data_IF_588582253218
#
_entry.id   IF_588582253218
#
_cell.length_a   1.000
_cell.length_b   1.000
_cell.length_c   1.000
_cell.angle_alpha   90.00
_cell.angle_beta   90.00
_cell.angle_gamma   90.00
#
_symmetry.space_group_name_H-M   'P 1'
#
loop_
_entity.id
_entity.type
_entity.pdbx_description
1 polymer ?
#
# COMPACT_ATOMS: atom_id res chain seq x y z
N UNK A 1 -42.62 16.66 -51.72
CA UNK A 1 -41.73 15.50 -51.45
C UNK A 1 -40.11 15.29 -51.96
N UNK A 2 -39.70 15.32 -50.50
CA UNK A 2 -37.83 15.56 -50.16
C UNK A 2 -38.23 17.06 -49.63
N UNK A 3 -37.42 17.19 -48.15
CA UNK A 3 -37.44 17.16 -47.57
C UNK A 3 -35.12 17.29 -47.80
N UNK A 4 -34.69 18.12 -47.20
CA UNK A 4 -33.31 18.39 -46.27
C UNK A 4 -33.44 19.48 -45.13
N UNK A 5 -33.79 18.77 -43.90
CA UNK A 5 -32.39 18.77 -42.74
C UNK A 5 -31.86 20.16 -42.62
N UNK A 6 -32.64 20.21 -41.91
CA UNK A 6 -31.83 21.28 -40.76
C UNK A 6 -30.57 21.05 -39.62
N UNK A 7 -29.43 21.64 -39.49
CA UNK A 7 -28.23 21.55 -38.56
C UNK A 7 -28.90 22.04 -37.31
N UNK A 8 -29.86 21.15 -35.92
CA UNK A 8 -29.64 22.03 -34.53
C UNK A 8 -28.36 22.31 -33.93
N UNK A 9 -27.46 22.62 -33.67
CA UNK A 9 -26.61 23.39 -32.65
C UNK A 9 -26.70 22.56 -31.53
N UNK A 10 -25.89 21.50 -30.76
CA UNK A 10 -25.80 21.40 -29.43
C UNK A 10 -25.28 22.76 -29.05
N UNK A 11 -26.47 23.65 -28.25
CA UNK A 11 -25.74 24.68 -26.92
C UNK A 11 -25.22 23.96 -25.92
N UNK A 12 -23.62 23.87 -25.42
CA UNK A 12 -22.61 24.08 -24.17
C UNK A 12 -23.73 24.61 -24.09
N UNK A 13 -24.87 24.67 -22.57
CA UNK A 13 -24.82 25.48 -21.67
C UNK A 13 -23.65 25.65 -20.42
N UNK A 14 -22.76 26.35 -20.97
CA UNK A 14 -22.03 26.94 -19.69
C UNK A 14 -22.32 28.25 -19.44
N UNK A 15 -22.89 28.16 -17.81
CA UNK A 15 -23.44 28.90 -16.82
C UNK A 15 -21.65 29.92 -16.21
N UNK A 16 -21.89 30.90 -17.02
CA UNK A 16 -21.43 31.86 -16.53
C UNK A 16 -21.96 32.87 -15.59
N UNK A 17 -21.44 33.05 -14.22
CA UNK A 17 -22.20 33.83 -14.17
C UNK A 17 -21.61 35.24 -13.73
N UNK A 18 -22.12 36.50 -14.29
CA UNK A 18 -21.69 37.27 -13.82
C UNK A 18 -21.27 38.07 -12.41
N UNK A 19 -19.97 38.66 -11.90
CA UNK A 19 -20.18 39.00 -10.59
C UNK A 19 -21.12 39.61 -10.22
N UNK A 20 -21.90 38.57 -9.17
CA UNK A 20 -22.79 39.11 -8.26
C UNK A 20 -22.37 39.37 -7.26
N UNK A 21 -22.35 40.59 -6.38
CA UNK A 21 -22.26 41.71 -4.82
C UNK A 21 -22.48 40.09 -3.85
N UNK A 22 -21.27 40.34 -2.99
CA UNK A 22 -21.01 39.57 -1.85
C UNK A 22 -22.41 39.75 -0.95
N UNK A 23 -23.20 38.85 -1.00
CA UNK A 23 -24.09 38.02 0.43
C UNK A 23 -24.43 37.25 -0.25
N UNK A 24 -25.08 35.84 0.04
CA UNK A 24 -24.53 34.80 0.98
C UNK A 24 -25.49 33.81 0.47
N UNK A 25 -24.83 33.51 -0.55
CA UNK A 25 -25.73 31.73 -0.91
C UNK A 25 -24.24 31.05 -0.41
N UNK A 26 -24.40 29.83 0.36
CA UNK A 26 -23.81 28.60 1.03
C UNK A 26 -23.68 27.61 -0.49
N UNK A 27 -22.91 27.26 -0.35
CA UNK A 27 -22.24 26.00 -1.05
C UNK A 27 -22.97 25.08 -1.23
N UNK A 28 -23.72 24.85 0.15
CA UNK A 28 -25.12 23.55 0.44
C UNK A 28 -26.12 23.86 -0.61
N UNK A 29 -26.79 25.39 -0.79
CA UNK A 29 -27.50 25.75 -1.26
C UNK A 29 -27.35 25.92 -2.79
N UNK A 30 -26.32 25.91 -3.67
CA UNK A 30 -25.67 26.15 -4.98
C UNK A 30 -25.86 24.44 -5.43
N UNK A 31 -25.45 23.64 -4.52
CA UNK A 31 -25.87 21.97 -4.72
C UNK A 31 -27.29 21.92 -4.91
N UNK A 32 -27.85 22.44 -3.66
CA UNK A 32 -29.62 22.02 -3.40
C UNK A 32 -30.67 22.37 -4.84
N UNK A 33 -29.91 23.51 -5.23
CA UNK A 33 -30.12 24.66 -6.70
C UNK A 33 -29.84 23.13 -8.01
N UNK A 34 -28.97 22.89 -7.75
CA UNK A 34 -28.43 22.36 -9.02
C UNK A 34 -29.29 21.30 -10.02
N UNK A 35 -29.74 20.91 -11.03
CA UNK A 35 -30.86 20.04 -11.40
C UNK A 35 -29.58 18.19 -11.40
N UNK A 36 -30.27 17.28 -11.52
CA UNK A 36 -28.95 15.98 -11.42
C UNK A 36 -28.32 15.58 -12.77
N UNK A 37 -27.33 15.19 -12.71
CA UNK A 37 -26.36 15.43 -13.75
C UNK A 37 -25.48 16.97 -14.07
N UNK A 38 -26.28 17.94 -13.14
CA UNK A 38 -25.51 18.85 -12.98
C UNK A 38 -23.52 19.09 -12.70
N UNK A 39 -23.02 19.79 -13.44
CA UNK A 39 -21.95 20.43 -13.33
C UNK A 39 -21.50 21.46 -11.99
N UNK A 40 -21.65 21.25 -11.04
CA UNK A 40 -20.82 22.21 -10.28
C UNK A 40 -20.04 22.70 -9.82
N UNK A 41 -19.43 24.36 -10.59
CA UNK A 41 -17.74 24.82 -10.26
C UNK A 41 -17.82 25.26 -8.77
N UNK A 42 -17.15 24.84 -8.09
CA UNK A 42 -16.60 25.41 -7.62
C UNK A 42 -15.21 26.52 -7.04
N UNK A 43 -16.07 28.01 -7.32
CA UNK A 43 -14.80 28.83 -7.50
C UNK A 43 -13.92 28.85 -6.21
N UNK A 44 -12.64 29.48 -5.97
CA UNK A 44 -11.36 29.19 -5.32
C UNK A 44 -12.14 30.07 -3.95
N UNK A 45 -12.26 29.53 -2.96
CA UNK A 45 -12.37 29.98 -1.50
C UNK A 45 -12.54 29.07 -0.48
N UNK A 46 -12.79 29.41 1.16
CA UNK A 46 -12.99 29.10 1.60
C UNK A 46 -15.15 28.68 2.26
N UNK A 47 -15.18 27.63 2.65
CA UNK A 47 -16.61 27.57 2.60
C UNK A 47 -16.80 26.45 4.12
N UNK A 48 -17.48 26.52 4.53
CA UNK A 48 -18.42 25.33 5.71
C UNK A 48 -19.23 24.14 5.74
N UNK A 49 -18.49 23.26 5.97
CA UNK A 49 -19.25 21.94 5.61
C UNK A 49 -20.77 21.95 6.54
N UNK A 50 -21.87 21.00 6.86
CA UNK A 50 -21.55 19.93 6.04
C UNK A 50 -22.02 20.25 4.64
N UNK A 51 -21.41 19.38 3.74
CA UNK A 51 -21.74 19.26 2.56
C UNK A 51 -22.52 17.74 1.80
N UNK A 52 -23.44 17.86 1.38
CA UNK A 52 -24.70 16.91 1.48
C UNK A 52 -24.47 16.69 0.40
N UNK A 53 -24.26 15.83 -0.68
CA UNK A 53 -24.29 15.21 -1.94
C UNK A 53 -25.46 13.97 -2.24
N UNK A 54 -26.69 14.52 -2.58
CA UNK A 54 -27.94 13.57 -2.46
C UNK A 54 -28.35 13.43 -3.76
N UNK A 55 -28.15 13.82 -5.00
CA UNK A 55 -28.41 13.86 -6.13
C UNK A 55 -27.20 13.36 -7.13
N UNK A 56 -27.22 12.81 -8.16
CA UNK A 56 -25.47 12.65 -9.09
C UNK A 56 -25.39 14.06 -9.61
N UNK A 57 -23.86 14.58 -9.19
CA UNK A 57 -23.87 15.74 -9.91
C UNK A 57 -22.43 15.68 -9.99
N UNK A 58 -21.83 16.64 -10.55
CA UNK A 58 -20.35 16.51 -10.98
C UNK A 58 -20.19 18.08 -9.88
N UNK A 59 -19.31 17.69 -8.90
CA UNK A 59 -18.83 18.91 -8.37
C UNK A 59 -17.39 18.89 -8.35
N UNK A 60 -16.65 19.85 -8.47
CA UNK A 60 -15.15 20.33 -9.17
C UNK A 60 -15.20 21.69 -8.54
N UNK A 61 -14.07 21.74 -8.15
CA UNK A 61 -13.48 22.75 -7.88
C UNK A 61 -12.77 23.90 -9.08
N UNK A 62 -12.66 24.83 -8.71
CA UNK A 62 -11.70 25.75 -9.80
C UNK A 62 -10.99 26.66 -8.40
N UNK A 63 -9.68 26.21 -8.76
CA UNK A 63 -8.56 26.49 -7.78
C UNK A 63 -8.69 26.11 -6.76
N UNK A 64 -8.22 27.05 -5.71
CA UNK A 64 -7.88 26.60 -3.85
C UNK A 64 -9.43 26.69 -3.53
N UNK A 65 -9.93 25.49 -3.56
CA UNK A 65 -11.70 25.01 -2.66
C UNK A 65 -10.95 24.16 -1.23
N UNK A 66 -11.46 25.29 -0.12
CA UNK A 66 -11.23 24.61 1.11
C UNK A 66 -12.93 24.29 1.94
N UNK A 67 -13.15 23.19 2.71
CA UNK A 67 -14.29 23.31 3.30
C UNK A 67 -13.90 22.60 4.14
N UNK A 68 -14.18 23.40 5.49
CA UNK A 68 -13.88 23.20 6.65
C UNK A 68 -14.79 22.62 7.69
N UNK A 69 -14.64 21.44 8.34
CA UNK A 69 -16.01 21.25 9.66
C UNK A 69 -16.32 22.29 10.21
N UNK A 70 -17.64 22.12 10.62
CA UNK A 70 -18.77 22.75 11.55
C UNK A 70 -18.46 22.35 13.40
N UNK A 71 -17.99 21.22 12.89
CA UNK A 71 -17.45 20.53 14.55
C UNK A 71 -18.70 19.42 14.47
N UNK A 72 -20.10 19.28 14.21
CA UNK A 72 -20.35 18.50 14.06
C UNK A 72 -20.47 17.21 13.81
N UNK A 73 -20.55 17.69 11.90
CA UNK A 73 -21.15 16.43 11.26
C UNK A 73 -19.85 16.15 10.50
N UNK A 74 -19.97 14.96 9.49
CA UNK A 74 -18.92 15.17 8.59
C UNK A 74 -19.08 15.88 7.63
N UNK A 75 -17.86 16.35 6.71
CA UNK A 75 -17.46 17.81 6.39
C UNK A 75 -18.00 17.42 4.55
N UNK A 76 -17.74 16.16 4.27
CA UNK A 76 -18.45 15.70 2.83
C UNK A 76 -19.30 15.05 3.06
N UNK A 77 -20.51 14.08 2.43
CA UNK A 77 -21.34 13.05 2.67
C UNK A 77 -21.55 12.59 1.12
N UNK A 78 -21.53 12.01 0.87
CA UNK A 78 -21.68 11.45 -0.57
C UNK A 78 -22.90 10.40 -0.42
N UNK A 79 -24.31 10.64 -0.71
CA UNK A 79 -25.29 10.17 -0.40
C UNK A 79 -26.28 9.61 -1.64
N UNK A 80 -25.85 9.36 -2.46
CA UNK A 80 -26.54 8.91 -3.87
C UNK A 80 -25.01 8.52 -4.94
N UNK A 81 -25.97 7.87 -6.16
CA UNK A 81 -25.13 6.93 -6.65
C UNK A 81 -24.82 7.95 -7.73
N UNK A 82 -23.49 7.98 -8.38
CA UNK A 82 -23.10 8.29 -10.12
C UNK A 82 -22.45 9.62 -9.56
N UNK A 83 -22.72 10.46 -8.50
CA UNK A 83 -21.39 11.58 -8.58
C UNK A 83 -20.07 11.76 -8.35
N UNK A 84 -20.04 12.47 -8.61
CA UNK A 84 -18.22 13.22 -9.58
C UNK A 84 -18.10 14.14 -8.20
N UNK A 85 -16.93 13.92 -7.18
CA UNK A 85 -16.75 15.29 -6.56
C UNK A 85 -14.97 15.07 -6.63
N UNK A 86 -14.04 16.47 -6.69
CA UNK A 86 -12.82 16.70 -7.07
C UNK A 86 -12.34 17.96 -6.92
N UNK A 87 -11.42 17.77 -6.56
CA UNK A 87 -9.71 18.99 -6.30
C UNK A 87 -10.20 19.43 -5.10
N UNK A 88 -11.03 19.11 -4.04
CA UNK A 88 -11.10 20.13 -3.43
C UNK A 88 -10.49 19.44 -1.65
N UNK A 89 -9.50 20.45 -1.04
CA UNK A 89 -9.18 20.48 0.40
C UNK A 89 -10.25 20.36 1.45
N UNK A 90 -10.51 19.29 2.07
CA UNK A 90 -10.96 18.77 3.37
C UNK A 90 -10.50 19.16 4.82
N UNK A 91 -10.97 20.06 5.28
CA UNK A 91 -10.48 20.23 6.61
C UNK A 91 -11.04 19.88 8.07
N UNK A 92 -11.19 18.38 8.48
CA UNK A 92 -11.66 18.36 9.81
C UNK A 92 -11.25 18.26 11.26
N UNK A 93 -11.88 19.31 11.65
CA UNK A 93 -10.87 19.27 13.21
C UNK A 93 -11.73 18.75 14.30
N UNK A 94 -12.58 17.52 13.78
CA UNK A 94 -13.46 16.94 15.06
C UNK A 94 -12.41 16.04 15.29
N UNK A 95 -12.39 15.59 16.49
CA UNK A 95 -11.40 14.52 17.51
C UNK A 95 -12.50 13.97 17.34
N UNK A 96 -11.66 12.18 17.63
CA UNK A 96 -12.33 11.25 18.17
C UNK A 96 -13.86 11.12 17.72
N UNK A 97 -14.15 11.33 16.43
CA UNK A 97 -15.54 11.37 15.69
C UNK A 97 -16.22 10.01 14.96
N UNK A 98 -16.91 9.51 15.08
CA UNK A 98 -17.68 8.28 14.58
C UNK A 98 -17.47 8.04 13.42
N UNK A 99 -18.01 9.29 12.64
CA UNK A 99 -17.88 9.14 11.32
C UNK A 99 -16.78 10.04 10.50
N UNK A 100 -16.24 9.53 9.51
CA UNK A 100 -15.19 10.32 8.92
C UNK A 100 -15.38 11.64 8.24
N UNK A 101 -14.13 12.19 7.65
CA UNK A 101 -14.47 13.81 7.26
C UNK A 101 -15.13 13.57 5.67
N UNK A 102 -14.98 12.29 4.92
CA UNK A 102 -15.83 12.34 4.01
C UNK A 102 -16.01 10.66 3.90
N UNK A 103 -17.59 11.25 3.81
CA UNK A 103 -18.33 9.49 3.56
C UNK A 103 -19.51 9.50 2.65
N UNK A 104 -19.43 8.12 2.32
CA UNK A 104 -19.41 7.42 1.33
C UNK A 104 -20.89 6.60 1.61
N UNK A 105 -22.20 6.69 1.08
CA UNK A 105 -23.18 5.60 1.08
C UNK A 105 -23.45 5.15 -0.12
N UNK A 106 -23.50 5.79 -1.07
CA UNK A 106 -23.85 5.88 -2.25
C UNK A 106 -22.58 4.74 -3.52
N UNK A 107 -23.17 4.53 -4.87
CA UNK A 107 -22.62 3.09 -5.73
C UNK A 107 -21.95 4.26 -6.91
N UNK A 108 -21.29 3.86 -7.56
CA UNK A 108 -20.63 4.16 -8.66
C UNK A 108 -20.30 5.66 -8.92
N UNK A 109 -19.75 5.97 -7.43
CA UNK A 109 -19.25 7.77 -7.41
C UNK A 109 -17.90 7.41 -7.50
N UNK A 110 -17.34 8.67 -8.31
CA UNK A 110 -15.59 9.03 -8.25
C UNK A 110 -15.59 10.39 -7.55
N UNK A 111 -14.32 9.67 -6.64
CA UNK A 111 -13.63 10.63 -5.49
C UNK A 111 -12.16 11.20 -5.84
N UNK A 112 -12.15 12.40 -6.24
CA UNK A 112 -10.77 12.47 -6.76
C UNK A 112 -10.07 13.38 -6.75
N UNK A 113 -8.25 13.62 -6.42
CA UNK A 113 -7.62 14.45 -6.02
C UNK A 113 -8.73 15.37 -4.77
N UNK A 114 -8.51 14.88 -3.90
CA UNK A 114 -8.94 15.58 -2.76
C UNK A 114 -7.96 15.40 -1.85
N UNK A 115 -7.32 16.84 -1.09
CA UNK A 115 -6.79 16.59 0.39
C UNK A 115 -7.22 16.60 1.61
N UNK A 116 -7.08 15.90 2.04
CA UNK A 116 -8.23 15.17 3.55
C UNK A 116 -7.33 15.88 4.58
N UNK A 117 -7.34 16.82 5.48
CA UNK A 117 -6.86 16.78 6.98
C UNK A 117 -7.66 16.86 7.70
N UNK A 118 -7.22 15.34 8.55
CA UNK A 118 -8.41 14.98 9.80
C UNK A 118 -7.85 14.72 11.17
N UNK A 119 -8.17 15.17 12.24
CA UNK A 119 -8.22 14.63 12.83
C UNK A 119 -8.78 13.09 13.80
N UNK A 120 -9.65 12.37 12.68
CA UNK A 120 -10.30 11.21 12.75
C UNK A 120 -10.02 10.28 11.31
N UNK A 121 -10.84 9.79 11.20
CA UNK A 121 -11.13 8.86 9.74
C UNK A 121 -11.20 10.00 8.24
N UNK A 122 -10.10 9.53 7.52
CA UNK A 122 -10.13 10.58 6.69
C UNK A 122 -11.70 10.28 5.38
N UNK A 123 -11.27 8.96 5.06
CA UNK A 123 -12.49 8.29 4.20
C UNK A 123 -13.26 7.40 4.41
N UNK A 124 -14.85 7.53 4.63
CA UNK A 124 -15.51 5.91 5.02
C UNK A 124 -16.26 5.55 4.25
N UNK A 125 -16.70 4.56 3.37
CA UNK A 125 -17.18 3.69 2.32
C UNK A 125 -18.18 2.47 3.90
N UNK A 126 -19.41 2.88 3.57
CA UNK A 126 -20.35 1.78 4.07
C UNK A 126 -21.48 1.32 3.24
N UNK A 127 -21.94 0.49 2.79
CA UNK A 127 -22.71 -0.46 1.73
C UNK A 127 -22.45 0.61 0.70
N UNK A 128 -20.69 0.89 -0.20
CA UNK A 128 -20.81 1.56 -0.86
C UNK A 128 -19.75 0.78 -1.89
N UNK A 129 -20.35 0.39 -2.52
CA UNK A 129 -19.79 -0.56 -4.33
C UNK A 129 -19.40 -0.28 -4.92
N UNK A 130 -18.70 -0.52 -6.02
CA UNK A 130 -18.25 -0.26 -7.26
C UNK A 130 -18.15 1.32 -7.36
N UNK A 131 -17.51 2.02 -6.35
CA UNK A 131 -17.17 3.62 -6.36
C UNK A 131 -15.17 3.16 -7.00
N UNK A 132 -14.72 4.75 -7.37
CA UNK A 132 -13.52 4.88 -7.47
C UNK A 132 -12.90 6.15 -6.67
N UNK A 133 -12.07 5.21 -6.01
CA UNK A 133 -10.99 6.63 -5.04
C UNK A 133 -9.79 6.48 -5.92
N UNK A 134 -9.61 8.31 -6.39
CA UNK A 134 -7.80 8.32 -7.07
C UNK A 134 -7.33 9.41 -6.72
N UNK A 135 -5.96 9.69 -6.34
CA UNK A 135 -5.11 10.74 -6.17
C UNK A 135 -5.61 11.44 -4.80
N UNK A 136 -6.38 10.89 -4.09
CA UNK A 136 -6.90 11.44 -2.51
C UNK A 136 -5.82 11.42 -2.22
N UNK A 137 -5.51 12.75 -0.99
CA UNK A 137 -4.40 12.52 0.05
C UNK A 137 -4.64 12.61 1.21
N UNK A 138 -4.74 11.76 2.02
CA UNK A 138 -5.30 11.88 3.61
C UNK A 138 -4.32 11.99 4.50
N UNK A 139 -3.78 13.10 5.37
CA UNK A 139 -2.82 13.63 6.65
C UNK A 139 -3.70 13.48 7.74
N UNK A 140 -3.41 12.45 8.30
CA UNK A 140 -4.18 12.13 10.08
C UNK A 140 -2.99 13.79 10.94
N UNK A 141 -3.73 14.28 11.33
CA UNK A 141 -3.10 15.76 12.18
C UNK A 141 -2.59 15.12 13.99
N UNK A 142 -3.72 14.03 14.39
CA UNK A 142 -3.02 13.33 15.42
C UNK A 142 -1.40 13.09 15.49
N UNK A 143 -1.18 13.68 16.83
CA UNK A 143 0.86 13.58 17.12
C UNK A 143 0.65 12.30 17.66
N UNK A 144 1.71 11.44 18.10
CA UNK A 144 2.24 10.45 18.51
C UNK A 144 2.37 11.45 20.12
N UNK A 145 2.42 10.88 21.18
CA UNK A 145 3.24 11.45 22.33
C UNK A 145 4.47 11.11 22.47
N UNK A 146 5.03 10.07 22.43
CA UNK A 146 5.98 9.76 22.36
C UNK A 146 7.30 10.18 21.31
N UNK A 147 6.82 11.29 20.50
CA UNK A 147 7.42 11.68 19.58
C UNK A 147 8.24 13.42 19.74
N UNK A 148 7.58 13.75 20.97
CA UNK A 148 8.02 15.25 21.20
C UNK A 148 9.21 14.90 21.96
N UNK A 149 9.81 13.44 23.15
CA UNK A 149 10.46 14.25 23.88
C UNK A 149 11.85 13.48 23.55
N UNK A 150 12.31 12.98 22.44
CA UNK A 150 13.12 12.70 21.63
C UNK A 150 13.61 13.16 20.54
N UNK A 151 14.42 14.72 19.96
CA UNK A 151 14.33 15.22 19.05
C UNK A 151 15.62 14.43 18.31
N UNK A 152 15.65 13.56 17.25
CA UNK A 152 16.71 12.90 16.70
C UNK A 152 15.85 13.14 15.46
N UNK A 153 16.11 13.97 14.58
CA UNK A 153 15.99 14.75 13.62
C UNK A 153 14.89 14.05 12.22
N UNK A 154 13.87 14.90 11.98
CA UNK A 154 12.76 14.71 10.68
C UNK A 154 13.43 15.84 9.60
N UNK A 155 14.18 15.59 8.56
CA UNK A 155 14.27 16.65 7.42
C UNK A 155 13.03 16.15 6.40
N UNK A 156 11.93 16.86 6.90
CA UNK A 156 10.84 16.83 5.99
C UNK A 156 10.02 18.25 6.83
N UNK A 157 10.67 19.51 6.83
CA UNK A 157 10.31 20.37 7.29
C UNK A 157 9.62 20.98 5.68
N UNK A 158 8.32 20.54 4.98
CA UNK A 158 7.69 21.78 4.08
C UNK A 158 6.24 21.69 4.70
N UNK A 159 5.93 23.05 5.10
CA UNK A 159 4.73 23.63 5.47
C UNK A 159 3.91 22.67 5.74
N UNK A 160 3.66 22.23 7.60
CA UNK A 160 2.44 21.78 7.83
C UNK A 160 1.72 22.82 8.60
N UNK A 161 0.55 23.64 8.70
CA UNK A 161 0.21 24.39 9.28
C UNK A 161 -0.75 23.24 9.47
N UNK A 162 0.05 23.46 11.12
CA UNK A 162 -0.37 22.42 12.10
C UNK A 162 -1.70 22.97 12.71
N UNK A 163 -2.89 22.31 12.19
CA UNK A 163 -4.11 22.35 12.96
C UNK A 163 -4.01 22.63 14.22
N UNK A 164 -4.11 23.47 15.02
CA UNK A 164 -4.59 23.54 16.43
C UNK A 164 -5.24 23.11 16.76
N UNK A 165 -5.49 21.55 17.70
CA UNK A 165 -6.55 20.74 18.01
C UNK A 165 -7.25 22.34 18.31
N UNK A 166 -8.74 22.04 17.93
CA UNK A 166 -9.65 22.95 18.62
C UNK A 166 -9.70 21.92 20.19
N UNK A 167 -8.91 21.72 20.84
CA UNK A 167 -9.35 21.20 22.01
C UNK A 167 -9.95 21.86 23.23
N UNK A 168 -11.22 21.96 23.07
CA UNK A 168 -11.71 23.23 23.89
C UNK A 168 -12.14 22.14 25.39
N UNK A 169 -11.53 21.25 25.65
CA UNK A 169 -11.36 20.07 26.92
C UNK A 169 -9.74 19.35 26.93
N UNK A 170 -9.10 19.90 27.52
CA UNK A 170 -7.79 19.05 28.14
C UNK A 170 -8.06 17.89 28.71
N UNK A 171 -8.98 17.20 28.48
CA UNK A 171 -9.62 15.81 28.95
C UNK A 171 -9.69 14.68 28.31
N UNK A 172 -9.85 15.25 26.81
CA UNK A 172 -9.85 14.53 25.80
C UNK A 172 -8.52 13.92 24.78
N UNK A 173 -7.77 12.79 25.38
CA UNK A 173 -6.69 12.65 24.14
C UNK A 173 -7.17 12.37 22.64
N UNK A 174 -6.89 12.85 21.71
CA UNK A 174 -7.41 12.29 20.17
C UNK A 174 -6.49 11.11 19.94
N UNK A 175 -6.97 10.51 19.27
CA UNK A 175 -6.94 9.14 18.72
C UNK A 175 -6.67 9.14 17.22
N UNK A 176 -5.54 8.62 16.27
CA UNK A 176 -5.49 8.68 14.78
C UNK A 176 -6.86 7.42 14.45
N UNK A 177 -7.52 8.24 12.98
CA UNK A 177 -8.52 7.33 12.69
C UNK A 177 -7.57 6.57 11.42
N UNK A 178 -8.78 5.64 10.73
CA UNK A 178 -8.06 5.42 9.53
C UNK A 178 -7.90 6.43 8.70
N UNK A 179 -7.25 5.87 6.98
CA UNK A 179 -7.22 6.66 5.72
C UNK A 179 -8.14 6.66 4.65
N UNK A 180 -8.31 5.48 4.43
CA UNK A 180 -9.84 5.16 3.99
C UNK A 180 -10.16 3.87 4.69
N UNK A 181 -11.34 4.08 4.75
CA UNK A 181 -12.10 2.71 5.29
C UNK A 181 -13.32 2.03 5.23
N UNK A 182 -13.18 1.09 4.75
CA UNK A 182 -13.80 0.50 3.59
C UNK A 182 -14.84 -1.03 4.56
N UNK A 183 -16.31 -1.07 4.62
CA UNK A 183 -17.27 -1.63 5.47
C UNK A 183 -18.62 -2.58 4.48
N UNK A 184 -18.27 -3.35 4.24
CA UNK A 184 -19.94 -3.98 3.09
C UNK A 184 -19.31 -2.93 1.95
N UNK A 185 -18.71 -3.00 1.67
CA UNK A 185 -17.87 -2.22 0.59
C UNK A 185 -17.44 -2.81 -0.68
N UNK A 186 -18.13 -3.26 -1.71
CA UNK A 186 -17.49 -4.10 -2.45
C UNK A 186 -16.83 -3.56 -4.04
N UNK A 187 -16.42 -4.24 -5.01
CA UNK A 187 -15.87 -3.55 -5.92
C UNK A 187 -15.39 -2.39 -6.27
N UNK A 188 -14.60 -1.84 -5.18
CA UNK A 188 -14.43 -0.29 -5.48
C UNK A 188 -12.80 -0.45 -5.89
N UNK A 189 -12.59 1.00 -6.53
CA UNK A 189 -11.13 0.85 -6.80
C UNK A 189 -10.28 2.20 -5.99
N UNK A 190 -9.79 1.71 -5.12
CA UNK A 190 -8.59 2.83 -4.45
C UNK A 190 -7.22 2.57 -5.19
N UNK A 191 -7.44 3.87 -5.89
CA UNK A 191 -5.77 3.96 -6.81
C UNK A 191 -5.02 5.02 -6.75
N UNK A 192 -4.27 5.28 -6.83
CA UNK A 192 -3.07 6.38 -6.77
C UNK A 192 -3.27 7.28 -5.59
N UNK A 193 -3.45 7.04 -4.05
CA UNK A 193 -3.91 7.38 -2.91
C UNK A 193 -2.80 8.16 -2.42
N UNK A 194 -2.28 8.80 -1.51
CA UNK A 194 -1.12 9.22 -0.33
C UNK A 194 -2.20 9.23 1.02
N UNK A 195 -1.60 8.28 1.66
CA UNK A 195 -1.70 8.21 3.02
C UNK A 195 -0.58 8.60 3.81
N UNK A 196 -1.10 9.40 5.36
CA UNK A 196 0.28 9.37 5.91
C UNK A 196 -0.40 10.09 7.64
N UNK A 197 0.49 9.22 8.32
CA UNK A 197 0.41 9.33 10.07
C UNK A 197 -1.47 9.09 10.62
N UNK A 198 -1.68 8.47 9.80
CA UNK A 198 -3.51 7.94 10.23
C UNK A 198 -2.89 6.20 11.19
N UNK A 199 -4.07 5.66 11.71
CA UNK A 199 -4.38 4.62 12.61
C UNK A 199 -4.32 3.33 11.35
N UNK A 200 -4.83 2.88 10.83
CA UNK A 200 -4.54 2.10 9.55
C UNK A 200 -5.12 3.03 8.43
N UNK A 201 -4.10 2.65 7.12
CA UNK A 201 -3.78 3.50 5.99
C UNK A 201 -4.93 3.09 5.04
N UNK A 202 -5.55 1.85 4.62
CA UNK A 202 -6.53 1.54 4.15
C UNK A 202 -7.07 0.25 4.45
N UNK A 203 -8.18 0.53 5.15
CA UNK A 203 -8.79 -0.32 6.12
C UNK A 203 -9.48 -1.42 5.33
N UNK A 204 -9.71 -2.71 5.29
CA UNK A 204 -10.97 -3.31 4.12
C UNK A 204 -11.69 -4.47 5.13
N UNK A 205 -13.15 -3.82 5.28
CA UNK A 205 -13.25 -5.05 6.33
C UNK A 205 -14.95 -5.73 5.51
N UNK A 206 -14.80 -6.62 5.67
CA UNK A 206 -16.12 -7.68 5.22
C UNK A 206 -16.51 -7.03 3.60
N UNK A 207 -15.46 -7.13 2.87
CA UNK A 207 -15.23 -6.03 1.79
C UNK A 207 -14.31 -6.96 0.35
N UNK A 208 -15.84 -7.47 -0.39
CA UNK A 208 -14.82 -8.54 -0.88
C UNK A 208 -14.22 -7.72 -2.57
N UNK A 209 -13.32 -8.06 -3.58
CA UNK A 209 -13.23 -7.70 -4.78
C UNK A 209 -13.08 -6.53 -5.31
N UNK A 210 -12.46 -5.59 -4.32
CA UNK A 210 -11.90 -4.09 -3.50
C UNK A 210 -10.36 -4.77 -5.11
N UNK A 211 -9.68 -3.38 -5.57
CA UNK A 211 -8.70 -3.28 -5.92
C UNK A 211 -7.94 -2.15 -5.64
N UNK A 212 -6.92 -2.45 -4.97
CA UNK A 212 -6.31 -1.35 -4.46
C UNK A 212 -4.93 -1.09 -5.18
N UNK A 213 -4.29 -0.48 -5.99
CA UNK A 213 -3.59 0.19 -6.89
C UNK A 213 -2.82 1.13 -6.62
N UNK A 214 -1.34 1.04 -6.71
CA UNK A 214 -0.24 2.59 -6.63
C UNK A 214 -0.50 3.61 -5.55
N UNK A 215 -1.12 2.76 -4.32
CA UNK A 215 -1.24 3.81 -3.18
C UNK A 215 -0.13 3.64 -2.61
N UNK A 216 0.60 4.91 -1.70
CA UNK A 216 1.75 4.86 -1.25
C UNK A 216 0.51 5.14 0.55
N UNK A 217 1.13 4.27 1.81
CA UNK A 217 0.62 4.26 3.04
C UNK A 217 2.21 4.50 4.10
N UNK A 218 2.18 5.89 4.70
CA UNK A 218 3.36 5.69 5.76
C UNK A 218 3.09 6.33 6.64
N UNK A 219 3.78 6.01 7.71
CA UNK A 219 3.52 6.56 9.24
C UNK A 219 2.07 5.79 9.97
N UNK A 220 1.37 4.43 9.58
CA UNK A 220 0.62 3.91 10.47
C UNK A 220 1.05 2.56 10.66
N UNK A 221 -0.17 2.12 11.67
CA UNK A 221 0.20 0.77 12.30
C UNK A 221 0.29 0.05 10.94
N UNK A 222 -0.90 -0.03 10.81
CA UNK A 222 -0.91 -1.05 9.18
C UNK A 222 -0.99 -0.25 7.94
N UNK A 223 -0.28 -0.43 6.75
CA UNK A 223 -0.31 0.17 5.65
C UNK A 223 -1.47 -0.09 4.97
N UNK A 224 -1.90 -1.05 4.68
CA UNK A 224 -3.12 -1.91 4.11
C UNK A 224 -3.43 -3.02 5.30
N UNK A 225 -4.56 -3.11 5.37
CA UNK A 225 -5.42 -4.22 6.40
C UNK A 225 -6.64 -4.50 5.65
N UNK A 226 -6.69 -5.54 5.26
CA UNK A 226 -7.41 -6.37 4.90
C UNK A 226 -8.07 -7.33 5.99
N UNK A 227 -9.27 -7.39 6.35
CA UNK A 227 -9.95 -8.36 7.31
C UNK A 227 -11.58 -8.84 6.45
N UNK A 228 -11.03 -10.15 6.34
CA UNK A 228 -12.37 -10.64 5.85
C UNK A 228 -12.77 -10.46 4.27
N UNK A 229 -11.39 -9.78 3.54
CA UNK A 229 -11.73 -9.06 2.30
C UNK A 229 -11.51 -10.11 0.84
N UNK A 230 -12.24 -11.23 0.51
CA UNK A 230 -12.03 -12.09 -0.27
C UNK A 230 -12.12 -11.31 -1.72
N UNK A 231 -11.18 -12.06 -2.48
CA UNK A 231 -10.57 -11.79 -3.80
C UNK A 231 -10.40 -10.53 -4.32
N UNK A 232 -10.00 -9.65 -3.03
CA UNK A 232 -9.05 -8.36 -3.27
C UNK A 232 -7.74 -8.59 -4.20
N UNK A 233 -7.27 -7.37 -4.44
CA UNK A 233 -6.07 -7.42 -5.43
C UNK A 233 -5.27 -5.73 -4.51
N UNK A 234 -4.24 -6.28 -4.25
CA UNK A 234 -3.34 -4.95 -3.46
C UNK A 234 -1.97 -5.39 -5.04
N UNK A 235 -2.11 -4.42 -5.78
CA UNK A 235 -1.51 -4.02 -6.82
C UNK A 235 -0.07 -3.22 -7.17
N UNK A 236 1.00 -3.32 -6.73
CA UNK A 236 2.05 -2.06 -7.01
C UNK A 236 2.07 -0.85 -6.04
N UNK A 237 1.49 -1.26 -4.77
CA UNK A 237 0.95 -0.28 -3.79
C UNK A 237 2.93 -0.09 -2.87
N UNK A 238 3.08 0.88 -2.18
CA UNK A 238 3.74 0.88 -1.38
C UNK A 238 3.59 1.37 0.06
N UNK A 239 4.42 0.52 0.70
CA UNK A 239 3.87 0.75 2.71
C UNK A 239 5.57 1.16 3.03
N UNK A 240 5.85 2.08 4.05
CA UNK A 240 7.20 2.57 4.38
C UNK A 240 6.62 3.10 5.78
N UNK A 241 7.63 2.74 6.61
CA UNK A 241 7.11 3.72 8.30
C UNK A 241 6.40 3.07 9.22
N UNK A 242 5.57 2.02 8.27
CA UNK A 242 4.55 1.38 9.52
C UNK A 242 4.55 0.48 10.16
N UNK A 243 3.68 -0.13 11.08
CA UNK A 243 4.78 -1.38 11.71
C UNK A 243 4.37 -2.37 10.84
N UNK A 244 2.85 -2.81 10.44
CA UNK A 244 3.24 -3.64 9.25
C UNK A 244 2.77 -3.37 7.90
N UNK A 245 3.63 -3.52 6.84
CA UNK A 245 3.41 -2.94 5.56
C UNK A 245 1.67 -3.28 5.05
N UNK A 246 1.77 -5.12 4.72
CA UNK A 246 0.15 -5.17 4.49
C UNK A 246 0.26 -6.24 5.64
N UNK A 247 -1.60 -6.21 6.02
CA UNK A 247 -2.12 -7.58 7.10
C UNK A 247 -3.27 -8.39 6.01
N UNK A 248 -3.27 -8.98 5.82
CA UNK A 248 -4.57 -9.99 5.63
C UNK A 248 -4.78 -10.83 6.92
N UNK A 249 -6.42 -10.95 7.10
CA UNK A 249 -6.30 -11.69 8.21
C UNK A 249 -8.19 -12.28 7.41
N UNK A 250 -8.04 -13.39 7.51
CA UNK A 250 -9.76 -14.12 7.55
C UNK A 250 -9.92 -13.66 6.06
N UNK A 251 -9.13 -14.18 5.05
CA UNK A 251 -9.13 -13.24 3.81
C UNK A 251 -9.27 -14.56 2.66
N UNK A 252 -9.79 -14.96 2.08
CA UNK A 252 -9.46 -16.19 0.72
C UNK A 252 -9.34 -15.26 -0.77
N UNK A 253 -8.20 -16.18 -1.60
CA UNK A 253 -8.21 -15.95 -2.80
C UNK A 253 -7.95 -14.44 -3.28
N UNK A 254 -6.99 -13.54 -2.19
CA UNK A 254 -6.54 -12.47 -2.49
C UNK A 254 -5.13 -12.16 -3.40
N UNK A 255 -4.43 -11.34 -3.75
CA UNK A 255 -3.35 -11.32 -5.20
C UNK A 255 -2.97 -10.34 -4.72
N UNK A 256 -1.69 -10.89 -3.74
CA UNK A 256 -1.27 -9.74 -3.87
C UNK A 256 0.53 -9.53 -4.64
N UNK A 257 0.66 -8.33 -5.65
CA UNK A 257 1.50 -8.32 -6.64
C UNK A 257 2.24 -7.16 -6.49
N UNK A 258 3.32 -7.31 -6.78
CA UNK A 258 4.49 -6.13 -7.17
C UNK A 258 4.23 -4.67 -6.11
N UNK A 259 4.26 -5.18 -4.93
CA UNK A 259 4.58 -4.04 -3.94
C UNK A 259 5.53 -4.12 -3.46
N UNK A 260 5.62 -3.20 -2.31
CA UNK A 260 6.75 -2.59 -1.65
C UNK A 260 6.16 -2.28 -0.37
N UNK A 261 7.18 -3.46 0.52
CA UNK A 261 6.78 -3.38 1.96
C UNK A 261 8.53 -3.10 2.62
N UNK A 262 9.05 -1.92 2.85
CA UNK A 262 10.13 -1.48 2.95
C UNK A 262 10.52 -0.64 3.89
N UNK A 263 11.32 -1.28 4.86
CA UNK A 263 11.50 -0.30 5.97
C UNK A 263 10.51 0.09 6.76
N UNK A 264 9.26 -0.40 7.45
CA UNK A 264 8.32 -0.81 8.15
C UNK A 264 9.04 -0.04 9.64
N UNK A 265 8.73 0.66 10.69
CA UNK A 265 8.88 1.04 12.17
C UNK A 265 9.96 0.26 12.83
N UNK A 266 11.10 0.72 12.80
CA UNK A 266 11.84 0.30 13.89
C UNK A 266 11.32 -0.18 15.40
N UNK A 267 10.12 -1.33 15.60
CA UNK A 267 9.50 -2.19 16.76
C UNK A 267 9.37 -3.22 16.35
N UNK A 268 9.75 -4.20 17.12
CA UNK A 268 9.65 -5.41 16.98
C UNK A 268 8.77 -6.33 16.51
N UNK A 269 7.33 -5.58 16.69
CA UNK A 269 6.44 -6.26 15.77
C UNK A 269 6.17 -5.87 13.89
N UNK A 270 7.43 -4.93 13.70
CA UNK A 270 7.51 -4.68 12.39
C UNK A 270 7.67 -5.68 11.29
N UNK A 271 6.67 -5.91 10.58
CA UNK A 271 6.23 -6.98 9.36
C UNK A 271 6.17 -5.83 8.31
N UNK A 272 6.62 -6.81 7.07
CA UNK A 272 6.44 -6.59 5.68
C UNK A 272 5.11 -6.66 5.31
N UNK A 273 4.68 -8.60 5.39
CA UNK A 273 3.48 -8.86 5.29
C UNK A 273 3.24 -9.94 6.22
N UNK A 274 1.88 -9.84 6.59
CA UNK A 274 1.21 -10.84 7.70
C UNK A 274 -0.17 -11.61 7.01
N UNK A 275 0.29 -12.81 7.25
CA UNK A 275 -1.04 -13.32 6.62
C UNK A 275 -1.65 -14.11 8.34
N UNK A 276 -2.91 -13.82 8.31
CA UNK A 276 -3.43 -14.47 9.69
C UNK A 276 -5.02 -15.11 9.54
N UNK A 277 -4.69 -16.49 9.46
CA UNK A 277 -6.17 -17.33 8.89
C UNK A 277 -6.49 -17.12 7.16
N UNK A 278 -5.17 -17.22 6.51
CA UNK A 278 -5.74 -16.69 4.90
C UNK A 278 -5.66 -18.01 4.09
N UNK A 279 -6.50 -18.29 3.02
CA UNK A 279 -6.43 -19.37 2.39
C UNK A 279 -6.10 -18.57 0.67
N UNK A 280 -5.64 -19.85 -0.51
CA UNK A 280 -6.29 -19.75 -1.05
C UNK A 280 -5.27 -18.60 -1.97
N UNK A 281 -4.37 -17.77 -1.47
CA UNK A 281 -3.97 -16.28 -2.02
C UNK A 281 -2.69 -16.32 -2.78
N UNK A 282 -2.56 -15.50 -3.41
CA UNK A 282 -1.26 -15.52 -4.41
C UNK A 282 -0.64 -14.40 -4.14
N UNK A 283 1.02 -14.30 -3.74
CA UNK A 283 1.78 -13.13 -3.74
C UNK A 283 3.06 -13.51 -4.76
N UNK A 284 3.15 -12.73 -5.49
CA UNK A 284 3.83 -12.53 -6.56
C UNK A 284 4.71 -11.11 -6.49
N UNK A 285 5.77 -11.43 -7.05
CA UNK A 285 7.16 -10.45 -7.15
C UNK A 285 7.28 -9.14 -6.15
N UNK A 286 6.68 -9.38 -4.92
CA UNK A 286 6.88 -8.11 -3.87
C UNK A 286 8.34 -8.11 -3.48
N UNK A 287 8.34 -6.68 -3.20
CA UNK A 287 9.44 -6.23 -2.61
C UNK A 287 9.83 -6.19 -1.04
N UNK A 288 10.67 -7.01 -0.24
CA UNK A 288 9.87 -7.55 1.29
C UNK A 288 11.22 -6.70 1.68
N UNK A 289 11.39 -5.41 2.25
CA UNK A 289 12.97 -5.05 3.06
C UNK A 289 13.08 -4.43 3.87
N UNK A 290 13.90 -4.93 5.05
CA UNK A 290 14.31 -4.04 5.88
C UNK A 290 13.40 -4.06 7.48
N UNK A 291 12.97 -5.41 7.17
CA UNK A 291 11.63 -5.29 8.24
C UNK A 291 12.06 -6.78 9.39
N UNK A 292 11.28 -6.96 10.86
CA UNK A 292 11.79 -7.08 11.76
C UNK A 292 11.67 -8.56 10.71
N UNK A 293 10.56 -9.09 10.56
CA UNK A 293 10.05 -10.03 9.82
C UNK A 293 9.75 -10.20 8.50
N UNK A 294 10.39 -10.64 7.44
CA UNK A 294 10.01 -10.04 6.14
C UNK A 294 8.32 -10.82 5.54
N UNK A 295 8.17 -12.13 5.87
CA UNK A 295 7.33 -12.37 5.43
C UNK A 295 6.56 -13.69 6.87
N UNK A 296 5.46 -12.86 7.38
CA UNK A 296 5.31 -13.94 8.10
C UNK A 296 3.50 -14.59 8.03
N UNK A 297 3.71 -15.92 8.09
CA UNK A 297 2.40 -16.96 7.82
C UNK A 297 1.73 -17.44 9.16
N UNK A 298 0.46 -16.97 9.28
CA UNK A 298 0.63 -17.88 11.08
C UNK A 298 -1.05 -18.61 10.65
N UNK A 299 -1.52 -19.28 10.77
CA UNK A 299 -2.66 -20.24 10.39
C UNK A 299 -3.24 -20.54 9.07
N UNK A 300 -2.46 -19.89 7.89
CA UNK A 300 -2.45 -19.91 6.59
C UNK A 300 -2.29 -21.13 5.94
N UNK A 301 -3.32 -21.90 4.77
CA UNK A 301 -3.29 -22.81 3.90
C UNK A 301 -3.32 -22.24 2.79
N UNK A 302 -2.94 -23.19 1.27
CA UNK A 302 -3.05 -23.48 0.14
C UNK A 302 -2.56 -22.03 -0.52
N UNK A 303 -1.63 -21.19 0.39
CA UNK A 303 -0.98 -19.69 -0.95
C UNK A 303 -0.34 -20.36 -1.46
N UNK A 304 -0.04 -19.54 -2.75
CA UNK A 304 1.12 -19.40 -3.68
C UNK A 304 1.99 -17.92 -2.84
N UNK A 305 3.27 -18.27 -2.92
CA UNK A 305 4.41 -16.67 -2.54
C UNK A 305 5.57 -17.18 -3.52
N UNK A 306 5.79 -16.57 -4.89
CA UNK A 306 6.39 -16.61 -6.00
C UNK A 306 7.15 -15.53 -6.31
N UNK A 307 8.35 -15.43 -7.00
CA UNK A 307 9.33 -14.41 -7.15
C UNK A 307 9.71 -13.68 -6.52
N UNK A 308 9.24 -13.28 -4.89
CA UNK A 308 9.01 -12.22 -4.29
C UNK A 308 10.77 -11.89 -3.50
N UNK A 309 11.07 -10.63 -3.50
CA UNK A 309 12.51 -10.23 -2.95
C UNK A 309 12.50 -10.29 -1.44
N UNK A 310 12.84 -11.24 -0.87
CA UNK A 310 12.69 -11.10 0.28
C UNK A 310 14.04 -10.36 1.41
N UNK A 311 14.61 -9.70 1.65
CA UNK A 311 15.87 -9.13 1.26
C UNK A 311 16.26 -8.20 2.73
N UNK A 312 17.56 -8.39 3.90
CA UNK A 312 17.73 -6.97 4.61
C UNK A 312 16.84 -7.49 5.88
N UNK A 313 15.91 -8.23 6.19
CA UNK A 313 15.10 -8.84 7.09
C UNK A 313 15.81 -9.17 8.37
N UNK A 314 15.44 -8.96 9.38
CA UNK A 314 15.75 -9.82 10.40
C UNK A 314 15.37 -11.46 10.57
N UNK A 315 14.29 -11.71 10.18
CA UNK A 315 13.95 -12.86 9.50
C UNK A 315 12.70 -12.86 8.09
N UNK A 316 13.87 -13.42 7.37
CA UNK A 316 13.08 -13.31 5.92
C UNK A 316 11.73 -13.92 5.99
N UNK A 317 11.10 -15.52 6.20
CA UNK A 317 10.19 -15.58 6.72
C UNK A 317 10.06 -16.50 7.71
N UNK A 318 8.88 -16.17 8.00
CA UNK A 318 8.44 -17.22 9.37
C UNK A 318 6.95 -18.09 8.94
N UNK A 319 6.91 -18.89 9.38
CA UNK A 319 5.62 -19.98 9.65
C UNK A 319 5.25 -20.08 10.98
N UNK A 320 4.02 -20.28 11.09
CA UNK A 320 3.45 -20.75 12.46
C UNK A 320 2.05 -21.21 12.19
N UNK A 321 2.23 -22.50 12.64
CA UNK A 321 0.87 -23.47 12.27
C UNK A 321 0.20 -23.42 10.92
N UNK A 322 1.28 -23.11 9.65
CA UNK A 322 0.87 -22.60 8.40
C UNK A 322 0.72 -24.27 7.58
N UNK A 323 0.19 -24.41 6.82
CA UNK A 323 0.39 -25.73 6.12
C UNK A 323 0.00 -25.56 4.67
N UNK A 324 0.11 -26.77 3.83
CA UNK A 324 -0.37 -26.69 2.21
C UNK A 324 -0.01 -25.64 1.25
N UNK A 325 1.13 -24.36 1.73
CA UNK A 325 0.92 -23.59 1.24
C UNK A 325 2.59 -23.63 0.23
N UNK A 326 2.52 -22.68 -1.33
CA UNK A 326 3.68 -23.44 -2.37
C UNK A 326 4.57 -21.94 -2.16
N UNK A 327 5.83 -22.11 -1.81
CA UNK A 327 7.11 -20.83 -1.72
C UNK A 327 8.02 -21.71 -2.81
N UNK A 328 7.99 -20.56 -3.97
CA UNK A 328 8.42 -20.89 -5.35
C UNK A 328 9.40 -20.09 -5.95
N UNK A 329 10.54 -20.07 -6.36
CA UNK A 329 11.31 -18.85 -6.93
C UNK A 329 11.47 -17.28 -6.02
N UNK A 330 11.36 -17.36 -5.04
CA UNK A 330 11.85 -16.10 -4.40
C UNK A 330 13.13 -16.25 -3.93
N UNK A 331 13.61 -15.21 -3.36
CA UNK A 331 15.23 -14.72 -3.29
C UNK A 331 15.55 -14.17 -1.46
N UNK A 332 15.66 -15.02 -0.95
CA UNK A 332 16.54 -14.79 0.32
C UNK A 332 17.29 -13.89 0.62
N UNK A 333 17.73 -13.00 0.47
CA UNK A 333 19.49 -12.25 0.60
C UNK A 333 19.60 -11.14 1.83
N UNK A 334 20.23 -11.58 2.42
CA UNK A 334 21.86 -11.01 3.39
C UNK A 334 20.15 -10.55 4.49
N UNK A 335 19.56 -11.87 4.51
CA UNK A 335 18.78 -11.57 5.80
C UNK A 335 19.40 -12.20 7.34
N UNK A 336 18.96 -12.07 8.59
CA UNK A 336 19.78 -12.66 9.66
C UNK A 336 19.22 -14.00 9.62
N UNK A 337 17.73 -14.49 9.76
CA UNK A 337 17.65 -15.68 9.48
C UNK A 337 17.22 -15.60 7.65
N UNK A 338 17.36 -16.51 7.28
CA UNK A 338 16.57 -16.68 5.97
C UNK A 338 14.67 -17.31 6.23
N UNK A 339 14.81 -17.90 6.54
CA UNK A 339 13.44 -18.95 6.89
C UNK A 339 13.61 -19.82 8.64
N UNK A 340 12.38 -19.63 9.05
CA UNK A 340 11.98 -20.62 10.20
C UNK A 340 10.72 -21.18 10.14
N UNK A 341 10.38 -22.22 10.91
CA UNK A 341 9.01 -22.46 11.11
C UNK A 341 8.01 -23.45 12.26
N UNK A 342 7.72 -23.29 13.03
CA UNK A 342 6.61 -24.05 13.67
C UNK A 342 5.70 -24.33 13.66
N UNK A 343 5.48 -25.86 13.98
CA UNK A 343 4.13 -26.29 14.11
C UNK A 343 3.32 -26.16 12.61
N UNK A 344 4.37 -26.44 11.63
CA UNK A 344 4.10 -25.97 10.55
C UNK A 344 4.19 -27.29 9.39
N UNK A 345 3.12 -27.82 8.50
CA UNK A 345 3.39 -29.16 8.02
C UNK A 345 2.50 -29.23 6.19
N UNK A 346 3.62 -29.56 5.23
CA UNK A 346 3.08 -29.94 4.16
C UNK A 346 2.97 -28.28 3.11
N UNK A 347 4.17 -27.72 3.31
CA UNK A 347 4.36 -26.61 2.80
C UNK A 347 5.67 -27.19 1.78
N UNK A 348 5.29 -26.64 0.73
CA UNK A 348 6.15 -27.01 -0.93
C UNK A 348 7.44 -25.61 -0.47
N UNK A 349 8.31 -25.98 -0.99
CA UNK A 349 9.70 -24.66 -1.50
C UNK A 349 10.17 -25.78 -2.38
N UNK A 350 10.07 -24.65 -3.32
CA UNK A 350 10.84 -25.42 -4.48
C UNK A 350 12.00 -24.30 -5.08
N UNK A 351 13.01 -24.16 -5.67
CA UNK A 351 13.79 -23.18 -6.41
C UNK A 351 13.73 -21.84 -5.98
N UNK A 352 13.95 -21.62 -5.01
CA UNK A 352 14.11 -20.84 -4.39
C UNK A 352 15.33 -20.23 -3.99
N UNK A 353 16.08 -19.25 -3.93
CA UNK A 353 17.57 -18.66 -3.90
C UNK A 353 17.75 -18.34 -2.57
N UNK A 354 18.70 -18.84 -1.77
CA UNK A 354 19.26 -18.71 -0.36
C UNK A 354 20.45 -18.49 -0.37
N UNK A 355 21.01 -16.82 0.36
CA UNK A 355 22.43 -16.11 -0.12
C UNK A 355 23.31 -17.01 0.67
N UNK A 356 22.85 -17.31 1.95
CA UNK A 356 23.64 -18.50 2.96
C UNK A 356 24.15 -20.49 2.37
N UNK A 357 23.26 -20.56 1.42
CA UNK A 357 23.37 -22.01 1.09
C UNK A 357 24.77 -22.29 -0.03
N UNK A 358 25.29 -23.34 0.54
CA UNK A 358 25.91 -24.04 0.25
C UNK A 358 25.81 -25.23 -0.52
N UNK A 359 25.73 -25.51 -1.65
CA UNK A 359 25.16 -26.13 -2.81
C UNK A 359 26.20 -26.97 -3.61
N UNK A 360 25.56 -28.12 -4.00
CA UNK A 360 26.02 -28.60 -5.25
C UNK A 360 25.17 -28.73 -6.83
N UNK A 361 25.38 -28.22 -7.78
CA UNK A 361 25.09 -28.66 -9.22
C UNK A 361 25.81 -29.63 -9.93
N UNK A 362 25.62 -30.97 -10.02
CA UNK A 362 25.95 -32.34 -11.10
C UNK A 362 25.68 -32.13 -12.56
N UNK A 363 24.68 -31.46 -12.81
CA UNK A 363 23.85 -31.60 -13.97
C UNK A 363 23.69 -30.47 -14.63
N UNK A 364 24.40 -29.56 -13.90
CA UNK A 364 24.67 -28.04 -14.47
C UNK A 364 23.42 -27.53 -15.02
N UNK A 365 22.05 -27.96 -14.02
CA UNK A 365 20.75 -27.42 -14.63
C UNK A 365 20.67 -25.81 -13.19
N UNK A 366 21.56 -25.34 -12.68
CA UNK A 366 21.56 -24.54 -12.09
C UNK A 366 20.79 -24.19 -10.75
N UNK A 367 20.30 -25.57 -10.05
CA UNK A 367 19.84 -26.02 -8.74
C UNK A 367 20.97 -26.82 -8.02
N UNK A 368 20.45 -27.01 -7.15
CA UNK A 368 21.41 -27.83 -6.43
C UNK A 368 20.98 -29.12 -5.89
N UNK A 369 21.53 -30.13 -5.58
CA UNK A 369 21.19 -31.44 -5.89
C UNK A 369 21.40 -31.93 -4.21
N UNK A 370 21.49 -30.35 -3.44
CA UNK A 370 21.63 -30.64 -1.56
C UNK A 370 20.47 -29.98 -1.46
N UNK A 371 19.51 -29.96 -0.91
CA UNK A 371 18.02 -29.60 -0.16
C UNK A 371 18.88 -28.32 0.89
N UNK A 372 18.21 -27.47 0.91
CA UNK A 372 18.17 -26.48 1.97
C UNK A 372 16.84 -26.73 2.81
N UNK A 373 17.17 -26.75 4.43
CA UNK A 373 16.27 -26.95 5.35
C UNK A 373 16.03 -25.94 6.30
N UNK A 374 14.90 -25.55 6.57
CA UNK A 374 14.51 -24.44 7.68
C UNK A 374 14.82 -25.11 9.15
N UNK A 375 15.26 -24.42 9.65
CA UNK A 375 15.67 -24.67 10.90
C UNK A 375 15.00 -23.68 11.98
N UNK A 376 14.07 -24.61 12.70
CA UNK A 376 13.25 -24.09 13.80
C UNK A 376 14.13 -23.79 15.10
N UNK A 377 14.93 -24.21 15.28
CA UNK A 377 15.88 -23.74 16.63
C UNK A 377 15.36 -22.69 17.61
N UNK A 378 15.74 -21.00 17.24
CA UNK A 378 15.68 -19.97 17.44
C UNK A 378 13.90 -19.70 17.49
N UNK A 379 13.43 -19.79 16.42
CA UNK A 379 11.74 -19.90 16.72
C UNK A 379 11.48 -20.54 18.18
N UNK A 380 11.68 -22.00 18.22
CA UNK A 380 11.07 -22.74 19.18
C UNK A 380 11.56 -22.13 20.62
N UNK A 381 12.80 -21.82 20.82
CA UNK A 381 13.70 -21.86 21.85
C UNK A 381 13.00 -19.91 22.80
N UNK A 382 12.83 -19.08 21.70
CA UNK A 382 12.39 -17.51 21.83
C UNK A 382 10.75 -17.65 22.09
N UNK A 383 10.17 -18.51 21.54
CA UNK A 383 8.50 -18.75 21.96
C UNK A 383 8.87 -19.54 23.31
N UNK A 384 9.32 -20.16 23.69
CA UNK A 384 9.25 -20.61 24.87
C UNK A 384 10.04 -19.92 26.01
N UNK A 385 10.88 -19.40 25.93
CA UNK A 385 11.52 -18.03 26.49
C UNK A 385 12.33 -16.65 25.86
N UNK A 386 11.01 -15.61 26.09
CA UNK A 386 11.60 -14.26 24.99
C UNK A 386 12.86 -14.01 25.15
N UNK A 387 13.52 -13.59 26.31
CA UNK A 387 15.03 -13.11 27.16
C UNK A 387 15.91 -13.93 25.99
N UNK A 388 15.70 -15.01 25.14
CA UNK A 388 16.76 -15.61 24.67
C UNK A 388 17.06 -15.09 23.71
N UNK A 389 16.36 -14.45 23.25
CA UNK A 389 16.77 -13.30 21.97
C UNK A 389 17.84 -12.65 21.99
N UNK A 390 18.72 -12.22 23.11
CA UNK A 390 19.61 -11.86 23.54
C UNK A 390 21.01 -12.38 23.38
N UNK A 391 20.94 -13.42 23.50
CA UNK A 391 21.59 -14.71 23.45
C UNK A 391 22.26 -15.13 21.11
N UNK A 392 20.93 -14.26 20.84
CA UNK A 392 20.98 -14.43 18.95
C UNK A 392 22.72 -14.61 18.68
N UNK A 393 23.43 -15.45 17.68
CA UNK A 393 24.31 -15.14 17.21
C UNK A 393 25.18 -15.47 18.11
N UNK A 394 24.94 -16.12 19.43
CA UNK A 394 26.45 -16.13 20.03
C UNK A 394 26.82 -17.54 20.08
N UNK A 395 28.04 -17.60 20.21
CA UNK A 395 28.81 -18.87 19.58
C UNK A 395 28.12 -20.39 19.74
N UNK A 396 27.91 -20.08 21.24
CA UNK A 396 27.03 -21.72 21.98
C UNK A 396 25.44 -21.79 21.10
N UNK A 397 25.02 -20.63 20.89
CA UNK A 397 23.85 -20.62 20.35
C UNK A 397 24.00 -21.48 18.77
N UNK A 398 25.12 -21.03 18.09
CA UNK A 398 24.62 -21.33 16.38
C UNK A 398 25.63 -23.19 16.54
N UNK A 399 26.40 -23.02 17.85
CA UNK A 399 26.58 -24.32 17.81
C UNK A 399 25.33 -25.64 18.74
N UNK A 400 24.90 -25.11 19.44
CA UNK A 400 23.56 -25.65 19.65
C UNK A 400 22.66 -26.04 18.49
N UNK A 401 22.30 -24.64 17.65
CA UNK A 401 21.49 -24.84 16.46
C UNK A 401 21.95 -25.82 15.20
N UNK A 402 23.49 -25.88 15.00
CA UNK A 402 23.77 -27.40 14.54
C UNK A 402 23.51 -28.68 14.92
N UNK A 403 23.32 -28.63 16.49
CA UNK A 403 23.28 -30.25 17.48
C UNK A 403 21.53 -30.07 17.17
N UNK A 404 21.15 -29.56 16.60
CA UNK A 404 19.58 -29.48 17.05
C UNK A 404 18.77 -30.26 15.64
N UNK A 405 19.01 -31.34 15.92
CA UNK A 405 18.03 -32.56 15.08
C UNK A 405 16.57 -32.80 15.32
N UNK A 406 15.70 -32.08 16.31
CA UNK A 406 14.41 -32.41 16.76
C UNK A 406 13.59 -32.79 15.90
N UNK A 407 13.26 -34.05 15.35
CA UNK A 407 11.45 -34.53 15.00
C UNK A 407 11.89 -34.01 13.18
N UNK A 408 13.15 -35.11 12.47
CA UNK A 408 13.18 -35.14 11.31
C UNK A 408 12.09 -35.69 10.48
N UNK A 409 11.24 -36.36 10.97
CA UNK A 409 10.09 -36.71 10.14
C UNK A 409 9.01 -35.69 9.41
N UNK A 410 9.15 -34.05 9.82
CA UNK A 410 8.35 -33.40 9.64
C UNK A 410 9.47 -31.66 9.09
N UNK A 411 10.35 -32.20 8.54
CA UNK A 411 11.34 -30.87 8.26
C UNK A 411 10.82 -30.43 6.75
N UNK A 412 10.55 -28.77 7.29
CA UNK A 412 10.36 -27.94 6.21
C UNK A 412 11.90 -27.86 5.36
N UNK A 413 11.54 -27.86 4.21
CA UNK A 413 12.97 -28.14 3.24
C UNK A 413 12.67 -27.43 1.47
N UNK A 414 13.75 -26.81 1.11
CA UNK A 414 13.45 -26.62 -0.32
C UNK A 414 14.34 -27.78 -1.19
N UNK A 415 13.83 -28.57 -2.04
CA UNK A 415 14.40 -29.98 -2.38
C UNK A 415 15.58 -29.62 -3.50
N UNK A 416 15.32 -28.08 -3.92
CA UNK A 416 15.83 -28.25 -5.70
C UNK A 416 16.17 -26.58 -5.33
N UNK A 417 16.91 -25.75 -4.37
CA UNK A 417 16.81 -24.73 -4.54
C UNK A 417 17.98 -24.07 -5.58
N UNK A 418 18.15 -22.75 -5.71
CA UNK A 418 19.02 -21.97 -7.06
C UNK A 418 20.44 -21.80 -6.56
N UNK A 419 21.05 -21.93 -7.07
CA UNK A 419 22.55 -21.85 -7.12
C UNK A 419 22.64 -20.23 -7.15
N UNK A 420 22.54 -19.52 -7.76
CA UNK A 420 22.27 -18.22 -8.40
C UNK A 420 20.94 -17.62 -7.96
N UNK A 421 20.64 -16.19 -7.37
CA UNK A 421 19.82 -15.73 -7.86
C UNK A 421 18.41 -15.50 -9.24
N UNK A 422 18.22 -16.07 -9.09
CA UNK A 422 17.16 -16.20 -10.55
C UNK A 422 17.44 -14.62 -11.60
N UNK A 423 17.26 -14.38 -12.32
CA UNK A 423 17.48 -12.95 -13.49
C UNK A 423 16.06 -12.04 -13.38
N UNK A 424 15.85 -11.22 -12.27
CA UNK A 424 15.05 -10.71 -11.95
C UNK A 424 14.21 -9.61 -13.35
N UNK A 425 13.14 -9.62 -14.02
CA UNK A 425 12.71 -8.73 -14.79
C UNK A 425 13.55 -7.37 -14.94
N UNK A 426 13.68 -7.01 -14.02
CA UNK A 426 14.59 -5.23 -13.22
C UNK A 426 16.20 -5.90 -14.41
N UNK A 427 16.81 -7.01 -14.16
CA UNK A 427 18.08 -7.25 -14.49
C UNK A 427 17.92 -7.62 -15.37
N UNK A 428 17.00 -7.96 -16.80
CA UNK A 428 16.76 -8.28 -18.11
C UNK A 428 16.57 -6.82 -18.65
N UNK A 429 15.41 -6.04 -18.00
CA UNK A 429 15.68 -4.65 -18.56
C UNK A 429 16.74 -3.72 -18.53
N UNK A 430 17.67 -3.70 -17.32
CA UNK A 430 18.80 -2.56 -17.57
C UNK A 430 19.73 -3.45 -18.41
N UNK A 431 20.05 -5.02 -18.47
CA UNK A 431 21.19 -5.33 -19.93
C UNK A 431 20.66 -5.24 -20.92
N UNK A 432 19.08 -4.86 -21.63
CA UNK A 432 19.07 -4.60 -22.66
C UNK A 432 19.40 -2.89 -23.19
N UNK A 433 18.96 -2.16 -22.12
CA UNK A 433 19.18 -1.10 -21.98
C UNK A 433 20.81 -0.95 -22.14
N UNK A 434 21.84 -1.28 -20.89
CA UNK A 434 22.83 -1.41 -21.20
C UNK A 434 23.55 -1.74 -22.84
N UNK A 435 23.11 -2.71 -23.16
CA UNK A 435 23.02 -3.43 -24.85
C UNK A 435 22.74 -2.14 -26.00
N UNK A 436 22.25 -1.63 -26.16
CA UNK A 436 21.74 -0.50 -26.48
C UNK A 436 22.50 0.91 -26.26
N UNK A 437 22.48 0.79 -25.29
CA UNK A 437 23.66 2.16 -24.70
C UNK A 437 25.09 1.89 -25.81
N UNK A 438 26.02 0.59 -25.56
CA UNK A 438 26.72 -0.01 -25.79
C UNK A 438 26.98 0.17 -27.57
N UNK A 439 25.66 -0.20 -28.24
CA UNK A 439 25.62 0.07 -29.44
C UNK A 439 25.73 1.52 -30.11
N UNK A 440 24.96 2.55 -29.04
CA UNK A 440 24.56 3.68 -29.81
C UNK A 440 26.18 4.37 -29.26
N UNK A 441 26.99 3.93 -28.39
CA UNK A 441 28.48 3.94 -28.13
C UNK A 441 29.52 3.72 -29.60
N UNK A 442 29.49 2.79 -29.78
CA UNK A 442 29.70 2.53 -31.57
C UNK A 442 29.67 2.47 -32.80
N UNK A 443 28.60 3.55 -32.63
CA UNK A 443 27.82 3.70 -33.43
C UNK A 443 28.82 5.15 -33.65
N UNK A 444 27.95 5.83 -32.83
CA UNK A 444 29.01 7.46 -32.33
C UNK A 444 30.63 7.33 -32.63
N UNK A 445 31.03 6.36 -32.11
CA UNK A 445 32.92 6.36 -31.74
C UNK A 445 32.98 6.18 -33.74
N UNK A 446 32.37 4.97 -34.02
CA UNK A 446 33.16 5.10 -35.58
C UNK A 446 32.44 5.87 -36.40
N UNK A 447 31.11 6.91 -35.83
CA UNK A 447 31.01 8.01 -36.70
C UNK A 447 32.04 8.62 -36.55
N UNK A 448 32.73 8.91 -35.58
CA UNK A 448 33.74 9.99 -35.00
C UNK A 448 34.98 9.82 -35.46
N UNK A 449 35.24 8.62 -35.60
CA UNK A 449 36.42 7.88 -36.68
C UNK A 449 36.33 8.17 -38.07
N UNK A 450 35.30 8.29 -38.64
CA UNK A 450 34.58 8.40 -39.75
C UNK A 450 35.16 10.00 -40.05
N UNK A 451 34.06 10.76 -39.81
CA UNK A 451 34.71 12.28 -39.71
C UNK A 451 35.93 12.32 -39.39
N UNK A 452 36.97 11.95 -38.60
CA UNK A 452 38.13 12.41 -38.30
C UNK A 452 38.95 11.93 -39.85
N UNK A 453 38.85 10.53 -40.45
CA UNK A 453 39.30 10.23 -41.20
C UNK A 453 38.82 10.87 -42.18
N UNK A 454 37.97 11.45 -42.60
CA UNK A 454 37.03 12.35 -43.77
C UNK A 454 37.82 13.67 -43.78
N UNK A 455 37.95 14.41 -42.74
CA UNK A 455 38.53 15.49 -42.65
C UNK A 455 39.60 15.42 -42.58
N UNK A 456 40.89 14.75 -42.31
CA UNK A 456 42.54 14.49 -42.45
C UNK A 456 42.91 14.00 -44.17
N UNK A 457 41.91 13.64 -45.28
CA UNK A 457 42.23 13.51 -46.15
C UNK A 457 41.78 14.88 -47.11
N UNK A 458 41.40 15.98 -46.54
CA UNK A 458 41.16 17.06 -47.42
C UNK A 458 41.86 18.40 -46.83
N UNK A 459 42.69 18.07 -45.93
CA UNK A 459 44.11 18.54 -45.83
C UNK A 459 45.23 18.44 -46.88
#
# INVERSE_FOLDING_TARGET
MLLAAGIAGFAVGAVCFDRVSAASVSLQEIIDRAQPGAVVTVPAGKYEGPIRITKPIVLQAEGGVEIASDGSSPVLSVLTDRAVVRGMTIVDNRINAAEASVVMKGNHNIVEDLVIETMGTGVQLRNASDNTLRGIRVIGMVTDPDKDENGLHNHSQHAHHLLRPVNKNPEVTPKKGNGIDLKHAHRNQIVSNRISNVFDGIYVENSNDNRIEQNVVENSRYGFHLMSANATKLLGNTGSANMTGAMLMESDGAVVQHNRFVKQRENPNAQGILLYDVTGSQFEGNRIEGNRVGVYVERSTGNRLEGNEVTLNFVGMQLKQASGNAMTSNHFVANVIQAQAQDSTANTLEGNYWDDMQGIDLDADGRSNIPYQLNPFFLALTDAVPPYQIFFQAPGFVFLEGLFTAGTDASIRDGAPLLAPAKTQTDQQRAEQQTVTGVLSVLLLSGSCLMMYRGVRRT
#
